data_IF_139426128143
#
_entry.id   IF_139426128143
#
_cell.length_a   1.000
_cell.length_b   1.000
_cell.length_c   1.000
_cell.angle_alpha   90.00
_cell.angle_beta   90.00
_cell.angle_gamma   90.00
#
_symmetry.space_group_name_H-M   'P 1'
#
loop_
_entity.id
_entity.type
_entity.pdbx_description
1 polymer ?
#
# COMPACT_ATOMS: atom_id res chain seq x y z
N UNK A 1 -9.42 7.21 -25.28
CA UNK A 1 -9.61 8.05 -23.77
C UNK A 1 -9.46 8.02 -22.84
N UNK A 2 -8.01 9.00 -22.52
CA UNK A 2 -7.81 9.10 -21.11
C UNK A 2 -8.25 9.07 -19.84
N UNK A 3 -8.86 8.48 -18.94
CA UNK A 3 -10.03 8.81 -18.04
C UNK A 3 -8.90 9.81 -17.12
N UNK A 4 -9.05 10.26 -16.99
CA UNK A 4 -8.45 11.61 -15.48
C UNK A 4 -8.54 10.43 -14.22
N UNK A 5 -7.91 9.88 -13.86
CA UNK A 5 -8.25 9.57 -12.79
C UNK A 5 -7.82 10.66 -11.44
N UNK A 6 -9.07 11.22 -11.16
CA UNK A 6 -8.86 12.03 -9.75
C UNK A 6 -7.95 12.08 -9.07
N UNK A 7 -7.27 12.90 -8.54
CA UNK A 7 -6.06 12.65 -8.07
C UNK A 7 -6.38 12.06 -6.53
N UNK A 8 -5.72 10.77 -5.95
CA UNK A 8 -5.91 10.24 -4.95
C UNK A 8 -5.35 11.13 -3.40
N UNK A 9 -6.15 10.85 -2.31
CA UNK A 9 -5.67 11.82 -1.93
C UNK A 9 -4.22 11.44 -1.20
N UNK A 10 -3.78 12.33 -0.72
CA UNK A 10 -2.13 12.48 -0.11
C UNK A 10 -2.19 11.60 1.10
N UNK A 11 -1.04 10.76 1.02
CA UNK A 11 -0.69 9.74 2.02
C UNK A 11 -0.13 10.54 2.97
N UNK A 12 -0.65 10.55 4.38
CA UNK A 12 0.09 10.71 5.59
C UNK A 12 0.64 10.36 6.28
N UNK A 13 0.94 9.18 6.20
CA UNK A 13 2.13 8.48 7.11
C UNK A 13 3.36 8.40 5.95
N UNK A 14 4.33 8.85 6.63
CA UNK A 14 5.86 7.45 6.15
C UNK A 14 6.30 6.70 5.96
N UNK A 15 5.62 5.71 7.28
CA UNK A 15 5.50 4.17 6.71
C UNK A 15 5.35 3.82 5.91
N UNK A 16 6.14 2.86 4.76
CA UNK A 16 5.37 2.07 3.54
C UNK A 16 3.63 1.52 4.04
N UNK A 17 3.69 0.52 5.37
CA UNK A 17 2.98 -0.33 5.93
C UNK A 17 1.85 0.49 6.08
N UNK A 18 1.69 1.70 6.46
CA UNK A 18 0.93 2.45 6.35
C UNK A 18 0.41 3.30 5.67
N UNK A 19 0.84 3.44 5.06
CA UNK A 19 1.02 4.16 3.71
C UNK A 19 -0.27 2.88 2.61
N UNK A 20 -0.11 2.05 2.96
CA UNK A 20 -0.48 0.56 2.49
C UNK A 20 -2.00 0.73 2.71
N UNK A 21 -1.50 0.72 4.33
CA UNK A 21 -3.20 0.34 5.09
C UNK A 21 -4.10 1.61 4.80
N UNK A 22 -3.75 3.02 4.48
CA UNK A 22 -4.52 4.30 4.55
C UNK A 22 -5.19 4.21 2.81
N UNK A 23 -4.05 3.39 1.99
CA UNK A 23 -4.87 3.53 0.49
C UNK A 23 -6.11 2.42 0.72
N UNK A 24 -5.57 1.53 1.14
CA UNK A 24 -6.29 0.39 1.53
C UNK A 24 -7.44 0.48 2.06
N UNK A 25 -7.65 1.44 3.13
CA UNK A 25 -8.84 1.89 3.46
C UNK A 25 -9.53 2.91 3.00
N UNK A 26 -9.20 3.65 2.31
CA UNK A 26 -9.76 4.86 1.28
C UNK A 26 -10.11 3.96 0.14
N UNK A 27 -10.29 3.15 -0.31
CA UNK A 27 -10.47 2.31 -1.02
C UNK A 27 -11.70 0.79 -0.95
N UNK A 28 -11.95 1.58 0.40
CA UNK A 28 -13.31 0.45 1.01
C UNK A 28 -12.67 -1.02 0.94
N UNK A 29 -11.42 -1.44 0.78
CA UNK A 29 -11.39 -2.87 0.51
C UNK A 29 -11.81 -3.58 2.71
N UNK A 30 -11.81 -4.99 2.39
CA UNK A 30 -12.37 -5.37 3.52
C UNK A 30 -10.95 -5.49 4.10
N UNK A 31 -11.00 -5.80 5.57
CA UNK A 31 -9.83 -5.89 6.80
C UNK A 31 -8.96 -6.81 5.79
N UNK A 32 -9.59 -7.92 6.12
CA UNK A 32 -9.11 -9.42 5.23
C UNK A 32 -7.76 -8.91 4.26
N UNK A 33 -8.38 -8.68 3.48
CA UNK A 33 -7.33 -8.17 2.03
C UNK A 33 -6.17 -6.96 2.66
N UNK A 34 -6.55 -6.15 3.52
CA UNK A 34 -5.36 -5.25 4.42
C UNK A 34 -4.58 -6.35 4.87
N UNK A 35 -4.81 -7.32 5.66
CA UNK A 35 -4.21 -8.15 6.19
C UNK A 35 -3.16 -9.16 5.50
N UNK A 36 -4.25 -9.50 4.43
CA UNK A 36 -3.06 -10.51 3.08
C UNK A 36 -2.46 -9.43 3.01
N UNK A 37 -2.02 -8.11 2.16
CA UNK A 37 -1.45 -7.29 1.45
C UNK A 37 -0.08 -6.64 2.24
N UNK A 38 -0.65 -6.89 3.52
CA UNK A 38 0.18 -6.33 4.61
C UNK A 38 1.62 -7.25 4.46
N UNK A 39 0.76 -8.74 4.71
CA UNK A 39 1.73 -9.82 5.21
C UNK A 39 2.23 -9.78 3.53
N UNK A 40 2.30 -9.78 2.43
CA UNK A 40 3.09 -9.99 1.29
C UNK A 40 3.62 -8.47 1.21
N UNK A 41 3.42 -8.18 1.48
CA UNK A 41 4.61 -6.34 1.17
C UNK A 41 5.78 -6.70 2.98
N UNK A 42 5.61 -6.92 3.86
CA UNK A 42 6.56 -7.27 4.47
C UNK A 42 7.37 -8.46 4.13
N UNK A 43 6.58 -9.60 3.29
CA UNK A 43 7.70 -10.71 3.24
C UNK A 43 8.64 -10.58 2.23
N UNK A 44 8.00 -9.39 0.78
CA UNK A 44 8.52 -8.84 -0.05
C UNK A 44 9.50 -7.77 -0.09
N UNK A 45 9.69 -7.05 1.51
CA UNK A 45 10.81 -6.07 1.80
C UNK A 45 12.09 -7.08 2.42
N UNK A 46 11.17 -8.00 3.27
CA UNK A 46 12.61 -8.71 3.83
C UNK A 46 12.69 -10.03 2.80
N UNK A 47 12.31 -10.00 1.81
CA UNK A 47 13.04 -11.15 0.68
C UNK A 47 14.57 -10.01 0.09
N UNK A 48 13.83 -8.80 -0.15
CA UNK A 48 15.22 -7.49 -0.87
C UNK A 48 16.24 -7.28 0.28
N UNK A 49 16.51 -8.23 1.78
CA UNK A 49 16.94 -7.59 2.53
C UNK A 49 16.70 -5.90 3.14
N UNK A 50 15.08 -5.52 3.13
CA UNK A 50 15.04 -4.75 3.53
C UNK A 50 15.73 -3.33 2.85
N UNK A 51 16.00 -3.40 1.81
CA UNK A 51 16.54 -2.39 0.75
C UNK A 51 15.23 -2.11 -0.73
N UNK A 52 15.31 -0.63 -1.14
CA UNK A 52 14.72 -0.69 -1.92
C UNK A 52 14.91 -1.47 -3.45
N UNK A 53 13.66 -2.38 -4.14
CA UNK A 53 13.92 -3.08 -5.49
C UNK A 53 14.34 -1.74 -6.52
N UNK A 54 15.06 -2.11 -6.97
CA UNK A 54 15.53 -1.19 -8.21
C UNK A 54 14.77 -1.10 -9.27
#
# INVERSE_FOLDING_TARGET
MKTATAPLPPLRSVKVLDQLRERIRYLHYSLRTEQAYVNWVRAFIRFHGVRHPA
#
